data_IF_727214311658
#
_entry.id   IF_727214311658
#
_cell.length_a   1.000
_cell.length_b   1.000
_cell.length_c   1.000
_cell.angle_alpha   90.00
_cell.angle_beta   90.00
_cell.angle_gamma   90.00
#
_symmetry.space_group_name_H-M   'P 1'
#
loop_
_entity.id
_entity.type
_entity.pdbx_description
1 polymer ?
#
# COMPACT_ATOMS: atom_id res chain seq x y z
N UNK A 1 -25.60 -7.70 16.33
CA UNK A 1 -24.37 -6.87 16.54
C UNK A 1 -23.37 -7.29 17.35
N UNK A 2 -22.20 -7.58 17.00
CA UNK A 2 -21.15 -7.93 17.17
C UNK A 2 -19.90 -7.38 16.30
N UNK A 3 -19.69 -6.23 16.69
CA UNK A 3 -18.19 -5.94 15.66
C UNK A 3 -17.26 -6.65 17.06
N UNK A 4 -16.46 -7.33 16.73
CA UNK A 4 -15.53 -8.14 17.11
C UNK A 4 -14.17 -7.40 16.41
N UNK A 5 -13.64 -6.32 17.54
CA UNK A 5 -12.10 -5.80 18.00
C UNK A 5 -11.35 -7.00 17.85
N UNK A 6 -10.56 -7.62 17.43
CA UNK A 6 -9.77 -8.36 16.90
C UNK A 6 -8.35 -7.40 17.21
N UNK A 7 -8.36 -7.19 18.36
CA UNK A 7 -7.30 -6.26 19.09
C UNK A 7 -6.04 -6.70 18.80
N UNK A 8 -4.74 -7.03 18.26
CA UNK A 8 -4.23 -7.79 18.22
C UNK A 8 -3.47 -7.48 19.64
N UNK A 9 -3.08 -8.06 20.69
CA UNK A 9 -2.09 -8.12 21.29
C UNK A 9 -0.87 -7.20 21.61
N UNK A 10 -0.62 -5.77 22.19
CA UNK A 10 0.26 -5.10 22.43
C UNK A 10 1.70 -5.90 22.93
N UNK A 11 2.73 -6.55 22.02
CA UNK A 11 3.10 -7.91 23.04
C UNK A 11 3.53 -9.06 21.91
N UNK A 12 2.42 -9.05 20.63
CA UNK A 12 2.31 -10.22 19.79
C UNK A 12 3.52 -10.34 19.11
N UNK A 13 4.64 -11.76 19.33
CA UNK A 13 5.92 -11.82 18.67
C UNK A 13 5.39 -11.53 17.28
N UNK A 14 5.67 -10.75 16.38
CA UNK A 14 5.65 -10.65 14.82
C UNK A 14 7.12 -11.04 14.37
N UNK A 15 7.02 -12.54 14.26
CA UNK A 15 7.73 -12.94 13.48
C UNK A 15 8.50 -12.36 12.02
N UNK A 16 9.15 -11.78 11.86
CA UNK A 16 9.59 -11.41 10.67
C UNK A 16 10.96 -12.38 10.10
N UNK A 17 10.43 -12.43 9.01
CA UNK A 17 11.43 -13.92 8.02
C UNK A 17 12.94 -13.40 8.02
N UNK A 18 13.88 -14.30 8.26
CA UNK A 18 15.03 -14.08 7.88
C UNK A 18 15.27 -13.98 6.37
N UNK A 19 16.92 -13.27 5.92
CA UNK A 19 16.88 -12.46 4.66
C UNK A 19 17.03 -13.20 4.11
N UNK A 20 17.11 -14.64 3.82
CA UNK A 20 16.98 -15.82 2.65
C UNK A 20 16.09 -14.88 1.86
N UNK A 21 16.16 -15.45 0.12
CA UNK A 21 14.76 -15.08 -0.74
C UNK A 21 13.61 -15.80 -0.48
N UNK A 22 12.57 -14.52 0.35
CA UNK A 22 11.44 -15.53 0.40
C UNK A 22 10.58 -15.17 -0.60
N UNK A 23 10.13 -16.10 -1.25
CA UNK A 23 8.79 -15.62 -2.30
C UNK A 23 7.76 -14.58 -1.53
N UNK A 24 7.97 -13.27 -2.47
CA UNK A 24 6.89 -12.29 -1.86
C UNK A 24 5.34 -12.71 -1.92
N UNK A 25 4.56 -14.04 -3.09
CA UNK A 25 3.48 -14.00 -3.15
C UNK A 25 3.13 -14.82 -1.64
N UNK A 26 4.20 -15.61 -1.19
CA UNK A 26 3.75 -16.18 -0.09
C UNK A 26 3.87 -15.70 1.35
N UNK A 27 4.55 -14.40 1.21
CA UNK A 27 5.30 -13.61 2.64
C UNK A 27 3.73 -12.81 2.40
N UNK A 28 3.54 -11.94 1.31
CA UNK A 28 2.52 -10.75 1.32
C UNK A 28 1.40 -10.61 2.71
N UNK A 29 1.01 -12.11 2.50
CA UNK A 29 -0.65 -12.38 2.85
C UNK A 29 -0.60 -12.70 5.11
N UNK A 30 0.75 -13.16 4.44
CA UNK A 30 0.81 -13.08 6.55
C UNK A 30 1.79 -11.94 6.88
N UNK A 31 2.62 -11.31 6.42
CA UNK A 31 2.92 -10.02 7.06
C UNK A 31 1.57 -9.51 6.93
N UNK A 32 0.62 -9.23 6.03
CA UNK A 32 -0.43 -8.20 6.18
C UNK A 32 -1.00 -8.95 7.73
N UNK A 33 -1.64 -10.41 7.38
CA UNK A 33 -2.41 -10.53 9.06
C UNK A 33 -1.43 -10.42 10.10
N UNK A 34 0.15 -10.24 10.23
CA UNK A 34 0.66 -9.80 11.37
C UNK A 34 0.36 -8.25 11.66
N UNK A 35 0.44 -7.49 10.68
CA UNK A 35 -0.31 -5.65 11.19
C UNK A 35 -1.50 -5.84 11.24
N UNK A 36 -2.41 -6.44 11.33
CA UNK A 36 -3.75 -6.70 11.71
C UNK A 36 -4.35 -5.70 10.42
N UNK A 37 -3.98 -6.15 9.17
CA UNK A 37 -4.78 -5.79 7.72
C UNK A 37 -5.24 -7.20 7.26
N UNK A 38 -6.98 -7.23 7.75
CA UNK A 38 -7.69 -8.58 6.68
C UNK A 38 -7.43 -8.12 5.36
N UNK A 39 -7.43 -7.00 4.67
CA UNK A 39 -7.59 -6.88 3.53
C UNK A 39 -6.37 -7.80 2.46
N UNK A 40 -6.77 -8.53 1.42
CA UNK A 40 -6.21 -8.99 0.29
C UNK A 40 -5.08 -7.80 -0.43
N UNK A 41 -4.09 -8.31 -0.50
CA UNK A 41 -3.20 -7.43 -1.62
C UNK A 41 -3.98 -7.21 -2.31
N UNK A 42 -4.36 -7.93 -3.52
CA UNK A 42 -5.30 -7.15 -4.57
C UNK A 42 -6.60 -6.41 -4.34
N UNK A 43 -7.34 -6.52 -2.77
CA UNK A 43 -8.05 -5.41 -2.41
C UNK A 43 -6.92 -4.38 -2.11
N UNK A 44 -6.15 -4.06 -1.68
CA UNK A 44 -5.18 -3.18 -1.20
C UNK A 44 -4.55 -2.20 -2.46
N UNK A 45 -4.27 -2.79 -3.49
CA UNK A 45 -3.95 -2.23 -4.75
C UNK A 45 -5.51 -1.85 -5.77
N UNK A 46 -6.17 -2.32 -5.30
CA UNK A 46 -7.32 -1.55 -6.20
C UNK A 46 -7.69 -0.38 -6.39
N UNK A 47 -7.48 0.49 -5.98
CA UNK A 47 -7.64 1.87 -5.86
C UNK A 47 -6.44 2.55 -6.66
N UNK A 48 -5.27 1.10 -6.54
CA UNK A 48 -4.28 1.84 -7.72
C UNK A 48 -4.21 1.35 -9.26
N UNK A 49 -5.02 0.28 -9.33
CA UNK A 49 -5.22 0.05 -10.66
C UNK A 49 -6.16 1.11 -11.87
N UNK A 50 -5.24 1.55 -12.41
CA UNK A 50 -5.94 2.72 -13.39
C UNK A 50 -6.89 2.28 -14.27
N UNK A 51 -8.09 3.14 -13.64
CA UNK A 51 -9.38 2.85 -14.28
C UNK A 51 -10.00 3.64 -15.35
N UNK A 52 -8.64 3.92 -15.83
CA UNK A 52 -8.41 4.39 -17.14
C UNK A 52 -6.78 4.27 -17.57
N UNK A 53 -6.44 4.33 -18.85
CA UNK A 53 -5.27 4.29 -19.26
C UNK A 53 -4.30 5.69 -18.53
N UNK A 54 -3.23 5.63 -17.86
CA UNK A 54 -2.70 6.58 -17.57
C UNK A 54 -2.32 7.42 -18.60
N UNK A 55 -3.11 8.43 -18.69
CA UNK A 55 -3.06 9.73 -19.58
C UNK A 55 -1.33 10.21 -19.63
N UNK A 56 -0.40 9.86 -20.28
CA UNK A 56 0.75 10.73 -20.16
C UNK A 56 0.59 12.42 -20.12
N UNK A 57 0.50 12.64 -19.43
CA UNK A 57 0.70 14.31 -18.83
C UNK A 57 1.58 14.52 -20.13
N UNK A 58 1.25 15.34 -21.34
CA UNK A 58 2.44 15.98 -21.88
C UNK A 58 2.33 17.20 -21.67
N UNK A 59 3.41 17.33 -20.54
CA UNK A 59 4.13 18.34 -20.21
C UNK A 59 4.64 19.24 -21.55
N UNK A 60 4.43 20.38 -21.96
CA UNK A 60 5.31 21.58 -22.14
C UNK A 60 6.65 21.94 -21.75
N UNK A 61 7.90 21.87 -22.38
CA UNK A 61 9.17 22.67 -21.46
C UNK A 61 8.44 24.22 -21.02
N UNK A 62 7.62 24.56 -21.20
CA UNK A 62 7.14 25.77 -20.75
C UNK A 62 6.68 26.08 -19.11
N UNK A 63 5.50 25.22 -19.74
CA UNK A 63 4.81 24.73 -18.39
C UNK A 63 5.53 24.10 -17.09
N UNK A 64 6.70 23.44 -17.32
CA UNK A 64 7.45 22.77 -16.06
C UNK A 64 8.10 23.92 -15.78
N UNK A 65 8.19 25.11 -15.94
CA UNK A 65 8.82 26.34 -15.72
C UNK A 65 8.46 27.57 -14.63
N UNK A 66 6.85 27.00 -15.16
CA UNK A 66 5.68 28.33 -14.27
C UNK A 66 5.14 27.54 -12.62
N UNK A 67 5.75 26.02 -12.47
CA UNK A 67 5.52 26.18 -11.07
C UNK A 67 5.90 27.04 -10.31
N UNK A 68 5.36 27.95 -10.17
CA UNK A 68 5.59 28.98 -9.24
C UNK A 68 4.77 28.94 -7.77
N UNK A 69 5.48 28.25 -6.98
CA UNK A 69 5.31 28.64 -5.60
C UNK A 69 3.79 28.20 -4.77
N UNK A 70 3.69 26.97 -3.91
CA UNK A 70 2.66 26.58 -3.52
C UNK A 70 1.85 28.55 -2.66
N UNK A 71 0.43 28.75 -2.88
CA UNK A 71 0.38 29.90 -2.34
C UNK A 71 0.16 30.01 -0.70
N UNK A 72 0.50 30.69 -0.25
CA UNK A 72 0.54 30.68 1.83
C UNK A 72 -0.42 30.28 2.12
#
# INVERSE_FOLDING_TARGET
SAGGDTSIPAGAVLETPKKEEFNIEERIPVYLRNLGIEQSPGTILAPFVPRRPLRELEFSPVELRTLKDPLD
#
